data_IF_632608989749
#
_entry.id   IF_632608989749
#
_cell.length_a   1.000
_cell.length_b   1.000
_cell.length_c   1.000
_cell.angle_alpha   90.00
_cell.angle_beta   90.00
_cell.angle_gamma   90.00
#
_symmetry.space_group_name_H-M   'P 1'
#
loop_
_entity.id
_entity.type
_entity.pdbx_description
1 polymer ?
#
# COMPACT_ATOMS: atom_id res chain seq x y z
N UNK A 1 -22.62 13.55 -0.91
CA UNK A 1 -22.75 13.28 0.37
C UNK A 1 -21.92 11.61 0.32
N UNK A 2 -21.95 11.54 1.44
CA UNK A 2 -21.39 10.44 2.29
C UNK A 2 -22.02 9.13 2.80
N UNK A 3 -22.16 8.16 2.52
CA UNK A 3 -23.26 7.12 2.82
C UNK A 3 -22.40 5.84 3.23
N UNK A 4 -22.10 5.46 4.45
CA UNK A 4 -21.58 4.47 5.04
C UNK A 4 -21.97 3.28 5.07
N UNK A 5 -21.33 2.52 3.55
CA UNK A 5 -21.94 1.23 3.53
C UNK A 5 -21.05 0.25 4.01
N UNK A 6 -21.92 -1.21 4.36
CA UNK A 6 -21.23 -2.39 4.86
C UNK A 6 -19.84 -2.39 4.57
N UNK A 7 -19.53 -2.53 3.19
CA UNK A 7 -18.25 -2.37 2.65
C UNK A 7 -17.38 -1.56 3.18
N UNK A 8 -17.58 -0.25 3.29
CA UNK A 8 -16.76 0.89 3.70
C UNK A 8 -16.13 0.25 4.92
N UNK A 9 -16.91 -0.33 5.88
CA UNK A 9 -16.28 -0.73 7.21
C UNK A 9 -15.31 -1.81 7.26
N UNK A 10 -15.19 -2.69 6.20
CA UNK A 10 -14.06 -4.00 5.66
C UNK A 10 -12.70 -3.44 4.99
N UNK A 11 -12.88 -2.05 4.72
CA UNK A 11 -12.27 -1.53 4.30
C UNK A 11 -11.00 -0.71 5.26
N UNK A 12 -12.22 -0.01 6.60
CA UNK A 12 -11.34 0.44 7.77
C UNK A 12 -10.71 -0.49 8.00
N UNK A 13 -10.96 -1.66 8.84
CA UNK A 13 -10.07 -2.36 9.25
C UNK A 13 -9.11 -3.50 8.53
N UNK A 14 -9.40 -3.13 7.11
CA UNK A 14 -8.36 -3.52 6.79
C UNK A 14 -6.84 -2.49 6.37
N UNK A 15 -7.50 -1.21 6.02
CA UNK A 15 -6.56 -0.13 6.37
C UNK A 15 -5.93 0.15 7.60
N UNK A 16 -6.43 -0.47 8.59
CA UNK A 16 -6.17 -0.42 10.18
C UNK A 16 -5.11 -2.10 10.50
N UNK A 17 -5.59 -2.56 9.90
CA UNK A 17 -4.44 -4.04 10.16
C UNK A 17 -3.35 -3.58 9.31
N UNK A 18 -3.38 -2.89 8.21
CA UNK A 18 -2.05 -2.77 6.75
C UNK A 18 -0.80 -1.88 7.92
N UNK A 19 -1.74 -0.46 8.19
CA UNK A 19 -1.35 0.06 9.22
C UNK A 19 -0.39 -0.43 10.63
N UNK A 20 -0.97 -1.36 10.62
CA UNK A 20 -0.82 -2.27 12.23
C UNK A 20 0.64 -3.69 11.79
N UNK A 21 0.50 -3.87 10.51
CA UNK A 21 1.69 -4.23 10.16
C UNK A 21 2.75 -3.76 9.88
N UNK A 22 2.90 -3.15 8.85
CA UNK A 22 3.76 -1.54 8.26
C UNK A 22 4.17 -1.22 9.91
N UNK A 23 3.24 -0.79 10.83
CA UNK A 23 4.80 -0.14 11.93
C UNK A 23 5.21 -1.56 12.66
N UNK A 24 4.84 -2.39 12.64
CA UNK A 24 5.34 -3.88 13.30
C UNK A 24 6.41 -4.13 12.00
N UNK A 25 6.75 -4.23 11.01
CA UNK A 25 7.29 -3.97 10.34
C UNK A 25 8.75 -3.24 10.09
N UNK A 26 8.22 -1.88 10.40
CA UNK A 26 9.23 -0.57 11.00
C UNK A 26 9.90 -0.86 11.89
N UNK A 27 9.14 -1.70 12.89
CA UNK A 27 10.00 -1.92 14.48
C UNK A 27 10.84 -2.95 13.77
N UNK A 28 11.11 -3.49 13.21
CA UNK A 28 11.47 -4.92 12.78
C UNK A 28 12.87 -4.48 11.36
N UNK A 29 12.59 -3.13 10.99
CA UNK A 29 13.44 -3.12 9.79
C UNK A 29 14.98 -3.45 9.81
N UNK A 30 15.35 -3.82 10.92
CA UNK A 30 16.99 -4.59 10.66
C UNK A 30 17.10 -6.06 10.23
N UNK A 31 15.72 -6.99 10.40
CA UNK A 31 15.64 -8.07 9.47
C UNK A 31 15.42 -7.85 7.91
N UNK A 32 15.95 -8.39 6.71
CA UNK A 32 16.19 -8.11 5.89
C UNK A 32 14.71 -8.74 5.19
N UNK A 33 14.28 -7.65 4.48
CA UNK A 33 12.53 -7.73 3.48
C UNK A 33 11.65 -7.15 4.78
N UNK A 34 11.55 -6.61 5.99
CA UNK A 34 10.75 -6.11 6.97
C UNK A 34 10.70 -4.92 6.16
N UNK A 35 12.21 -3.89 5.74
CA UNK A 35 11.47 -2.90 4.74
C UNK A 35 10.65 -3.20 4.04
N UNK A 36 10.41 -3.82 2.69
CA UNK A 36 10.16 -4.17 1.51
C UNK A 36 8.57 -4.67 1.97
N UNK A 37 8.10 -5.15 3.06
CA UNK A 37 6.75 -5.64 3.70
C UNK A 37 6.23 -4.18 4.45
N UNK A 38 6.84 -3.02 5.09
CA UNK A 38 6.71 -2.25 5.37
C UNK A 38 5.81 -0.97 4.06
N UNK A 39 6.94 -1.10 3.24
CA UNK A 39 6.26 -0.09 1.94
C UNK A 39 4.80 -0.58 1.17
N UNK A 40 5.41 -2.17 1.53
CA UNK A 40 3.64 -2.97 0.47
C UNK A 40 2.86 -2.65 1.31
N UNK A 41 2.52 -2.34 2.70
CA UNK A 41 1.55 -2.67 3.56
C UNK A 41 1.57 -1.11 3.74
N UNK A 42 1.99 0.00 3.79
CA UNK A 42 1.74 1.07 4.04
C UNK A 42 0.59 1.49 2.15
N UNK A 43 1.61 1.16 1.07
CA UNK A 43 0.35 1.49 0.02
C UNK A 43 -0.99 0.70 -0.16
N UNK A 44 -0.94 -0.49 0.58
CA UNK A 44 -1.89 -1.24 0.69
C UNK A 44 -3.44 -0.34 2.02
N UNK A 45 -2.62 0.02 2.69
CA UNK A 45 -2.78 1.07 3.55
C UNK A 45 -3.90 2.01 2.69
N UNK A 46 -2.92 2.99 1.96
CA UNK A 46 -3.29 3.88 1.41
C UNK A 46 -4.16 3.93 0.75
N UNK A 47 -4.68 2.45 -0.25
CA UNK A 47 -5.35 2.18 -1.29
C UNK A 47 -6.43 1.78 -0.45
N UNK A 48 -6.82 0.58 0.64
CA UNK A 48 -7.62 0.42 1.33
C UNK A 48 -8.54 1.86 1.93
N UNK A 49 -7.74 2.81 2.38
CA UNK A 49 -7.71 4.52 2.73
C UNK A 49 -9.23 5.35 1.28
N UNK A 50 -8.47 5.25 0.55
CA UNK A 50 -9.19 5.65 -0.61
C UNK A 50 -10.35 5.25 -0.92
N UNK A 51 -10.27 3.39 -0.89
CA UNK A 51 -11.56 2.82 -1.14
C UNK A 51 -12.40 2.99 -0.23
N UNK A 52 -12.05 3.63 1.33
CA UNK A 52 -13.25 3.86 2.32
C UNK A 52 -14.44 5.06 1.79
N UNK A 53 -12.91 6.09 0.71
CA UNK A 53 -13.55 7.63 0.34
C UNK A 53 -14.95 7.14 -0.81
N UNK A 54 -14.11 6.51 -2.17
CA UNK A 54 -15.02 5.89 -3.11
C UNK A 54 -16.47 5.18 -2.81
N UNK A 55 -16.46 3.86 -1.94
CA UNK A 55 -17.51 3.74 -1.34
C UNK A 55 -18.33 4.15 -0.46
N UNK A 56 -18.10 4.99 0.25
CA UNK A 56 -18.84 6.27 0.58
C UNK A 56 -19.51 7.29 0.01
N UNK A 57 -18.80 7.74 -0.90
CA UNK A 57 -19.25 8.69 -2.09
C UNK A 57 -20.34 8.63 -2.90
N UNK A 58 -21.39 9.37 -2.51
CA UNK A 58 -22.38 9.31 -3.41
C UNK A 58 -22.37 9.94 -4.39
N UNK A 59 -21.54 10.98 -5.07
CA UNK A 59 -21.43 11.31 -6.31
C UNK A 59 -20.41 10.53 -7.43
N UNK A 60 -20.20 10.51 -8.64
CA UNK A 60 -20.09 10.23 -10.08
C UNK A 60 -18.42 11.02 -9.95
N UNK A 61 -18.11 11.89 -9.32
CA UNK A 61 -17.17 13.32 -10.28
C UNK A 61 -16.31 12.79 -8.46
N UNK A 62 -16.75 12.41 -7.29
CA UNK A 62 -16.12 12.41 -6.20
C UNK A 62 -15.80 10.73 -6.35
N UNK A 63 -16.36 9.81 -6.98
CA UNK A 63 -16.10 7.91 -6.57
C UNK A 63 -14.77 8.00 -8.26
N UNK A 64 -14.88 9.00 -9.43
CA UNK A 64 -13.92 8.17 -9.89
C UNK A 64 -12.48 9.17 -9.59
N UNK A 65 -12.38 10.31 -9.04
CA UNK A 65 -11.63 11.53 -8.32
C UNK A 65 -10.75 10.23 -7.33
N UNK A 66 -11.86 9.00 -6.53
CA UNK A 66 -11.12 8.59 -5.41
C UNK A 66 -10.28 7.15 -6.45
N UNK A 67 -11.25 6.37 -7.16
CA UNK A 67 -10.67 5.06 -8.28
C UNK A 67 -8.95 6.01 -8.89
N UNK A 68 -8.83 6.82 -8.93
CA UNK A 68 -7.82 7.55 -9.76
C UNK A 68 -6.38 7.36 -8.66
N UNK A 69 -6.98 7.77 -7.40
CA UNK A 69 -5.67 7.74 -6.67
C UNK A 69 -5.23 6.06 -6.50
N UNK A 70 -6.91 5.32 -6.31
CA UNK A 70 -6.35 4.00 -5.77
C UNK A 70 -6.03 3.20 -7.25
N UNK A 71 -6.26 3.57 -8.33
CA UNK A 71 -5.22 2.94 -9.82
C UNK A 71 -3.64 3.65 -9.60
N UNK A 72 -3.09 4.80 -8.82
CA UNK A 72 -2.18 5.17 -8.80
C UNK A 72 -1.51 3.86 -7.51
N UNK A 73 -2.01 3.76 -6.70
CA UNK A 73 -1.58 2.91 -5.13
C UNK A 73 -1.37 1.76 -6.03
N UNK A 74 -2.02 1.41 -6.84
CA UNK A 74 -2.52 -0.19 -7.26
C UNK A 74 -1.26 -0.86 -8.01
N UNK A 75 -0.91 0.20 -9.07
CA UNK A 75 -0.19 0.66 -9.78
C UNK A 75 1.36 0.25 -8.87
N UNK A 76 1.73 1.04 -8.00
CA UNK A 76 3.08 0.91 -7.44
C UNK A 76 3.29 -0.55 -6.51
N UNK A 77 2.07 -1.35 -6.49
CA UNK A 77 2.23 -2.57 -5.34
C UNK A 77 3.16 -3.60 -6.19
N UNK A 78 2.95 -3.99 -7.98
CA UNK A 78 4.01 -4.98 -8.29
C UNK A 78 5.30 -3.65 -8.76
N UNK A 79 5.28 -3.14 -8.20
CA UNK A 79 6.96 -1.88 -8.51
C UNK A 79 8.13 -2.74 -7.32
N UNK A 80 6.95 -1.84 -6.10
CA UNK A 80 7.24 -2.83 -5.21
C UNK A 80 7.84 -4.27 -5.16
N UNK A 81 6.50 -5.34 -5.23
CA UNK A 81 7.13 -6.02 -5.71
C UNK A 81 8.03 -7.06 -6.33
N UNK A 82 8.28 -6.20 -7.57
CA UNK A 82 10.05 -6.65 -8.60
C UNK A 82 11.11 -6.18 -7.40
N UNK A 83 11.06 -5.18 -6.59
CA UNK A 83 11.90 -4.62 -5.93
C UNK A 83 12.00 -5.58 -4.84
N UNK A 84 11.80 -6.13 -4.48
CA UNK A 84 11.65 -7.55 -3.14
C UNK A 84 12.09 -8.42 -4.04
N UNK A 85 11.14 -9.35 -5.45
CA UNK A 85 11.86 -10.18 -6.19
C UNK A 85 13.52 -9.99 -6.28
N UNK A 86 13.99 -9.20 -6.59
CA UNK A 86 14.79 -8.93 -6.86
C UNK A 86 16.00 -8.56 -5.95
N UNK A 87 15.81 -8.38 -4.59
CA UNK A 87 16.16 -8.48 -3.68
C UNK A 87 16.35 -9.70 -2.92
N UNK A 88 15.31 -10.57 -3.23
CA UNK A 88 15.35 -11.87 -2.41
C UNK A 88 15.85 -13.00 -3.47
N UNK A 89 16.27 -12.33 -4.23
CA UNK A 89 17.13 -13.48 -5.37
C UNK A 89 18.57 -12.72 -5.37
N UNK A 90 19.02 -12.13 -4.78
CA UNK A 90 20.19 -11.83 -4.35
C UNK A 90 20.64 -10.97 -5.57
N UNK A 91 19.76 -10.46 -6.62
CA UNK A 91 19.90 -10.07 -7.76
C UNK A 91 20.45 -8.01 -7.58
N UNK A 92 20.28 -7.72 -6.00
CA UNK A 92 20.42 -6.50 -5.73
C UNK A 92 21.22 -5.32 -6.84
N UNK A 93 21.94 -6.08 -7.30
CA UNK A 93 23.23 -5.31 -8.25
C UNK A 93 22.09 -4.13 -9.83
N UNK A 94 21.13 -5.12 -10.71
CA UNK A 94 20.23 -4.66 -11.00
C UNK A 94 19.62 -3.74 -10.59
N UNK A 95 18.82 -3.51 -9.06
CA UNK A 95 18.37 -1.95 -8.40
C UNK A 95 19.40 -1.45 -8.10
N UNK A 96 20.60 -0.15 -9.31
CA UNK A 96 21.26 0.45 -8.74
C UNK A 96 20.82 2.07 -8.75
N UNK A 97 19.43 1.73 -7.96
CA UNK A 97 18.60 3.26 -7.47
C UNK A 97 18.58 3.46 -6.02
N UNK A 98 19.29 4.21 -5.96
CA UNK A 98 19.76 4.57 -4.55
C UNK A 98 18.51 4.86 -3.43
N UNK A 99 17.37 4.21 -3.59
CA UNK A 99 16.29 4.10 -2.91
C UNK A 99 16.45 2.39 -2.12
N UNK A 100 17.29 1.45 -2.80
CA UNK A 100 17.34 0.35 -2.04
C UNK A 100 18.98 0.05 -1.56
N UNK A 101 19.48 0.58 -1.68
CA UNK A 101 20.61 0.40 -0.87
C UNK A 101 20.66 0.27 0.73
N UNK A 102 19.42 0.68 0.92
CA UNK A 102 19.45 0.44 2.48
C UNK A 102 18.66 -0.72 3.29
N UNK A 103 17.93 -1.01 3.04
CA UNK A 103 16.72 -2.17 2.73
C UNK A 103 17.22 -3.54 2.73
#
# INVERSE_FOLDING_TARGET
MFLITYISLFFVVSSLLSLVIALIAWRKRRIPGAIMLFRIMILLALWSGANIFEASATTVRLKVFFSQIEYLFASFVPLQFLGFAFFYTGRSQWLNSRFYRYA
#
